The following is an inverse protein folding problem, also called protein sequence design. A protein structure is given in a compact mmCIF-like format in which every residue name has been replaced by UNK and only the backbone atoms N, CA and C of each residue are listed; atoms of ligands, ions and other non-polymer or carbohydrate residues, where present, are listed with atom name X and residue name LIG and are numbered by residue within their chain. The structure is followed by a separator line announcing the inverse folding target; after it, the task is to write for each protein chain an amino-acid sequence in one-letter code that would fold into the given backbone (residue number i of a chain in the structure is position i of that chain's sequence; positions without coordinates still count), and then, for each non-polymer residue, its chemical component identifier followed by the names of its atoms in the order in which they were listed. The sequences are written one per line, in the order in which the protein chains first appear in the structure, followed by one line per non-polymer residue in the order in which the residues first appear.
data_IF_508884758289
#
_entry.id   IF_508884758289
#
_cell.length_a   1.000
_cell.length_b   1.000
_cell.length_c   1.000
_cell.angle_alpha   90.00
_cell.angle_beta   90.00
_cell.angle_gamma   90.00
#
_symmetry.space_group_name_H-M   'P 1'
#
loop_
_entity.id
_entity.type
_entity.pdbx_description
1 polymer ?
#
# COMPACT_ATOMS: atom_id res chain seq x y z
N UNK A 1 8.88 -17.42 -3.20
CA UNK A 1 8.30 -15.95 -3.86
C UNK A 1 8.02 -15.69 -2.69
N UNK A 2 8.29 -14.64 -2.66
CA UNK A 2 8.75 -13.24 -1.20
C UNK A 2 6.49 -12.31 -1.18
N UNK A 3 6.28 -11.93 -1.96
CA UNK A 3 5.33 -11.10 -2.11
C UNK A 3 3.49 -12.13 -2.15
N UNK A 4 2.91 -11.91 -1.02
CA UNK A 4 1.75 -12.19 -1.31
C UNK A 4 1.06 -11.78 -2.45
N UNK A 5 -0.48 -12.54 -3.32
CA UNK A 5 -1.11 -11.80 -4.10
C UNK A 5 -1.35 -10.41 -4.04
N UNK A 6 -2.07 -10.13 -2.99
CA UNK A 6 -2.55 -9.25 -2.53
C UNK A 6 -1.51 -7.82 -2.68
N UNK A 7 -0.11 -8.20 -2.08
CA UNK A 7 0.90 -6.99 -2.40
C UNK A 7 1.22 -6.32 -4.38
N UNK A 8 0.88 -7.61 -5.23
CA UNK A 8 1.01 -7.09 -6.37
C UNK A 8 0.11 -6.96 -7.31
N UNK A 9 -1.17 -7.14 -6.42
CA UNK A 9 -2.08 -6.31 -7.12
C UNK A 9 -2.07 -4.96 -6.77
N UNK A 10 -1.89 -4.56 -5.37
CA UNK A 10 -1.91 -2.99 -4.64
C UNK A 10 -0.82 -2.72 -5.52
N UNK A 11 0.12 -3.17 -5.84
CA UNK A 11 1.71 -2.22 -6.03
C UNK A 11 0.96 -2.11 -7.74
N UNK A 12 0.00 -2.74 -8.73
CA UNK A 12 -0.09 -2.24 -9.84
C UNK A 12 -1.22 -1.20 -9.93
N UNK A 13 -2.11 -1.34 -8.73
CA UNK A 13 -2.86 -1.02 -8.79
C UNK A 13 -2.78 1.09 -8.27
N UNK A 14 -1.24 0.80 -7.26
CA UNK A 14 -1.25 1.97 -6.92
C UNK A 14 -0.25 2.69 -8.15
N UNK A 15 0.21 1.80 -8.95
CA UNK A 15 1.52 2.19 -10.25
C UNK A 15 0.00 3.02 -10.59
N UNK A 16 -0.95 2.63 -11.39
CA UNK A 16 -1.93 2.88 -12.08
C UNK A 16 -2.36 4.38 -11.67
N UNK A 17 -2.75 4.31 -10.61
CA UNK A 17 -3.02 5.51 -9.99
C UNK A 17 -2.46 6.22 -9.58
N UNK A 18 -1.04 6.16 -9.93
CA UNK A 18 0.54 7.10 -9.27
C UNK A 18 0.44 7.38 -7.93
N UNK A 19 0.14 6.37 -7.25
CA UNK A 19 0.25 6.39 -5.70
C UNK A 19 1.83 6.49 -5.34
N UNK A 20 2.41 6.62 -4.97
CA UNK A 20 3.34 6.47 -4.15
C UNK A 20 3.79 5.61 -3.12
N UNK A 21 4.83 5.25 -2.56
CA UNK A 21 4.77 4.72 -1.17
C UNK A 21 4.73 5.49 -0.03
N UNK A 22 5.64 6.75 -0.10
CA UNK A 22 5.99 7.98 0.76
C UNK A 22 3.72 8.49 0.76
N UNK A 23 3.14 8.66 0.19
CA UNK A 23 1.71 8.77 0.05
C UNK A 23 1.56 7.97 0.72
N UNK A 24 1.31 6.46 0.74
CA UNK A 24 0.90 5.43 1.41
C UNK A 24 1.19 5.72 2.77
N UNK A 25 2.15 5.72 3.32
CA UNK A 25 3.15 5.73 4.37
C UNK A 25 2.27 6.49 5.11
N UNK A 26 2.33 7.91 4.44
CA UNK A 26 1.32 9.28 5.15
C UNK A 26 0.39 8.58 5.86
N UNK A 27 -0.41 8.65 4.77
CA UNK A 27 -1.77 7.93 5.12
C UNK A 27 -1.76 6.70 6.32
N UNK A 28 -0.97 5.76 6.38
CA UNK A 28 -1.30 4.62 7.22
C UNK A 28 -0.33 5.17 8.51
N UNK A 29 0.28 6.56 8.77
CA UNK A 29 0.97 6.58 9.73
C UNK A 29 2.36 5.39 9.98
N UNK A 30 3.26 5.37 8.83
CA UNK A 30 4.26 4.31 8.81
C UNK A 30 5.33 4.97 8.42
N UNK A 31 6.22 4.52 8.37
CA UNK A 31 7.61 4.74 7.55
C UNK A 31 7.32 4.49 5.94
N UNK A 32 8.15 5.23 4.96
CA UNK A 32 8.31 4.48 3.30
C UNK A 32 8.61 3.26 3.06
N UNK A 33 9.99 3.01 4.42
CA UNK A 33 10.67 1.72 4.20
C UNK A 33 9.51 0.60 4.70
N UNK A 34 9.23 1.07 5.95
CA UNK A 34 8.08 -0.13 6.38
C UNK A 34 7.24 -0.74 5.29
N UNK A 35 6.53 0.37 4.06
CA UNK A 35 5.74 -0.10 3.36
C UNK A 35 6.02 -0.41 2.37
N UNK A 36 7.70 -0.29 1.89
CA UNK A 36 8.20 -1.16 0.83
C UNK A 36 8.62 -2.38 1.74
N UNK A 37 8.56 -2.69 2.69
CA UNK A 37 9.22 -4.29 3.50
C UNK A 37 7.84 -4.87 3.27
N UNK A 38 6.69 -4.57 3.33
CA UNK A 38 5.41 -4.81 3.22
C UNK A 38 4.89 -5.64 2.10
N UNK A 39 5.01 -4.35 1.18
CA UNK A 39 5.09 -4.82 -0.26
C UNK A 39 5.67 -5.88 -0.96
N UNK A 40 7.00 -5.82 -0.71
CA UNK A 40 7.67 -6.76 -1.11
C UNK A 40 7.58 -7.97 -0.47
N UNK A 41 7.02 -8.35 0.48
CA UNK A 41 6.41 -9.49 0.92
C UNK A 41 7.86 -9.98 2.41
N UNK A 42 8.57 -8.95 2.95
CA UNK A 42 9.43 -9.32 3.74
C UNK A 42 8.94 -9.00 5.31
N UNK A 43 7.51 -8.43 5.12
CA UNK A 43 6.43 -8.51 6.40
C UNK A 43 5.34 -8.79 6.11
N UNK A 44 4.73 -9.29 7.23
CA UNK A 44 3.28 -9.73 6.82
C UNK A 44 2.60 -9.03 8.49
N UNK A 45 2.07 -8.15 8.63
CA UNK A 45 1.77 -8.04 9.88
C UNK A 45 -0.14 -8.58 9.74
N UNK A 46 -0.31 -8.56 10.50
CA UNK A 46 -1.89 -8.74 10.73
C UNK A 46 -2.60 -7.49 10.70
N UNK A 47 -3.46 -8.14 9.59
CA UNK A 47 -4.61 -7.20 8.60
C UNK A 47 -3.56 -6.12 8.06
N UNK A 48 -2.87 -6.53 7.38
CA UNK A 48 -1.55 -5.20 6.70
C UNK A 48 -2.74 -5.34 5.44
N UNK A 49 -3.62 -6.35 4.65
CA UNK A 49 -4.40 -5.95 3.48
C UNK A 49 -5.22 -5.34 3.53
N UNK A 50 -5.89 -5.30 4.80
CA UNK A 50 -7.05 -4.70 5.15
C UNK A 50 -6.49 -2.95 4.91
N UNK A 51 -5.83 -3.13 5.77
CA UNK A 51 -5.37 -1.48 5.83
C UNK A 51 -4.80 -0.95 4.65
N UNK A 52 -3.72 -1.72 4.39
CA UNK A 52 -3.19 -0.81 2.66
C UNK A 52 -3.95 -0.65 2.05
N UNK A 53 -5.22 -1.68 1.29
CA UNK A 53 -6.47 -1.68 0.10
C UNK A 53 -7.20 -0.20 1.14
N UNK A 54 -7.59 -0.37 2.39
CA UNK A 54 -8.04 1.01 2.88
C UNK A 54 -7.61 2.25 2.38
N UNK A 55 -5.97 2.18 3.11
CA UNK A 55 -5.61 3.76 2.58
C UNK A 55 -5.10 3.43 1.19
N UNK A 56 -5.44 3.33 0.39
CA UNK A 56 -5.17 3.32 -1.31
C UNK A 56 -6.71 3.39 -1.84
N UNK A 57 -7.49 3.17 -1.29
CA UNK A 57 -8.60 3.65 -1.59
C UNK A 57 -8.94 4.96 -0.83
N UNK A 58 -8.79 5.57 0.26
CA UNK A 58 -9.08 6.65 0.42
C UNK A 58 -8.15 7.51 -0.31
N UNK A 59 -6.44 7.36 -0.31
CA UNK A 59 -6.14 8.47 -1.71
C UNK A 59 -6.69 8.52 -2.91
N UNK A 60 -7.39 7.29 -3.37
CA UNK A 60 -7.75 7.83 -4.55
C UNK A 60 -8.84 8.11 -4.26
N UNK A 61 -10.11 8.32 -3.31
CA UNK A 61 -11.55 9.04 -3.30
C UNK A 61 -11.10 10.68 -2.90
N UNK A 62 -9.77 10.67 -2.37
CA UNK A 62 -9.36 12.09 -2.07
C UNK A 62 -9.05 12.78 -3.36
N UNK A 63 -9.31 11.91 -4.44
CA UNK A 63 -8.47 12.84 -5.54
C UNK A 63 -9.44 13.19 -6.24
N UNK A 64 -10.52 12.07 -6.14
CA UNK A 64 -11.58 12.66 -6.95
C UNK A 64 -12.67 13.71 -6.50
N UNK A 65 -12.57 14.54 -5.37
CA UNK A 65 -13.45 15.26 -4.82
C UNK A 65 -12.98 16.97 -4.82
#
# INVERSE_FOLDING_TARGET
MLSKEWTGNLVGLMHNEKITNIQLAEKLGVTDRYVSMVLNGHREPDGAEQRFRAAVDELIRERKT
#
